data_IF_537218053000
#
_entry.id   IF_537218053000
#
_cell.length_a   1.000
_cell.length_b   1.000
_cell.length_c   1.000
_cell.angle_alpha   90.00
_cell.angle_beta   90.00
_cell.angle_gamma   90.00
#
_symmetry.space_group_name_H-M   'P 1'
#
loop_
_entity.id
_entity.type
_entity.pdbx_description
1 polymer ?
#
# COMPACT_ATOMS: atom_id res chain seq x y z
N UNK A 1 -7.47 -27.13 -4.99
CA UNK A 1 -6.82 -27.06 -4.26
C UNK A 1 -5.67 -25.86 -4.42
N UNK A 2 -5.12 -25.94 -5.39
CA UNK A 2 -3.71 -25.56 -5.25
C UNK A 2 -3.74 -24.27 -5.97
N UNK A 3 -5.05 -23.85 -6.96
CA UNK A 3 -5.22 -22.23 -7.53
C UNK A 3 -5.86 -21.03 -5.75
N UNK A 4 -6.56 -22.02 -4.90
CA UNK A 4 -7.01 -21.05 -4.00
C UNK A 4 -5.86 -21.02 -3.34
N UNK A 5 -4.79 -21.74 -2.78
CA UNK A 5 -3.62 -21.65 -1.46
C UNK A 5 -3.07 -20.08 -2.47
N UNK A 6 -2.56 -20.36 -3.65
CA UNK A 6 -2.06 -19.48 -4.56
C UNK A 6 -2.39 -17.84 -4.29
N UNK A 7 -3.98 -17.84 -4.89
CA UNK A 7 -4.54 -16.74 -4.39
C UNK A 7 -4.39 -16.19 -2.87
N UNK A 8 -4.31 -16.96 -1.83
CA UNK A 8 -4.37 -16.47 -0.48
C UNK A 8 -2.90 -16.24 -0.36
N UNK A 9 -1.58 -16.83 -0.87
CA UNK A 9 -0.86 -16.69 -1.26
C UNK A 9 -0.57 -14.80 -1.31
N UNK A 10 -0.72 -14.55 -2.76
CA UNK A 10 -0.47 -13.32 -3.13
C UNK A 10 -1.43 -11.98 -2.32
N UNK A 11 -2.48 -12.43 -1.72
CA UNK A 11 -2.99 -11.30 -0.86
C UNK A 11 -2.21 -11.11 0.72
N UNK A 12 -1.51 -12.47 1.11
CA UNK A 12 -0.62 -11.89 2.55
C UNK A 12 0.46 -11.72 1.80
N UNK A 13 1.09 -11.39 0.71
CA UNK A 13 2.33 -10.99 0.48
C UNK A 13 2.05 -9.26 0.01
N UNK A 14 1.11 -9.00 -0.43
CA UNK A 14 0.31 -7.77 -0.77
C UNK A 14 -0.04 -7.24 0.75
N UNK A 15 -0.63 -7.44 1.82
CA UNK A 15 -0.78 -7.22 2.66
C UNK A 15 0.41 -7.00 3.80
N UNK A 16 1.66 -7.56 3.64
CA UNK A 16 2.36 -7.15 4.03
C UNK A 16 3.46 -6.82 3.17
N UNK A 17 3.12 -5.64 2.11
CA UNK A 17 4.21 -4.96 1.40
C UNK A 17 5.14 -5.55 0.21
N UNK A 18 4.90 -6.77 -0.21
CA UNK A 18 5.64 -7.93 -0.90
C UNK A 18 5.05 -7.84 -2.11
N UNK A 19 5.29 -6.61 -2.81
CA UNK A 19 4.37 -6.45 -4.15
C UNK A 19 5.19 -6.95 -5.26
N UNK A 20 6.14 -7.16 -5.06
CA UNK A 20 7.13 -8.15 -6.61
C UNK A 20 6.90 -9.05 -6.60
N UNK A 21 7.06 -9.73 -5.12
CA UNK A 21 6.63 -11.01 -4.88
C UNK A 21 5.48 -11.48 -5.23
N UNK A 22 4.29 -10.52 -4.82
CA UNK A 22 2.57 -10.86 -5.02
C UNK A 22 2.70 -10.68 -6.60
N UNK A 23 3.54 -9.66 -7.38
CA UNK A 23 2.79 -9.89 -8.67
C UNK A 23 3.35 -11.01 -9.46
N UNK A 24 4.69 -12.07 -9.18
CA UNK A 24 5.40 -12.53 -9.74
C UNK A 24 4.53 -13.71 -9.97
N UNK A 25 3.85 -13.97 -8.69
CA UNK A 25 2.67 -14.78 -8.44
C UNK A 25 0.97 -15.16 -9.19
N UNK A 26 1.08 -12.99 -9.42
CA UNK A 26 -0.23 -13.25 -9.84
C UNK A 26 0.12 -13.41 -11.95
N UNK A 27 1.09 -13.02 -12.05
CA UNK A 27 1.40 -13.47 -13.49
C UNK A 27 1.94 -14.54 -13.47
N UNK A 28 2.36 -15.76 -12.45
CA UNK A 28 1.58 -16.88 -13.25
C UNK A 28 0.67 -17.37 -13.08
N UNK A 29 -0.16 -17.26 -12.23
CA UNK A 29 -2.05 -16.89 -12.11
C UNK A 29 -2.27 -16.79 -13.70
N UNK A 30 -2.06 -15.60 -13.95
CA UNK A 30 -2.73 -14.77 -15.45
C UNK A 30 -2.25 -16.56 -16.36
N UNK A 31 -3.17 -16.02 -17.29
CA UNK A 31 -3.09 -17.59 -18.23
C UNK A 31 -1.61 -16.72 -19.89
N UNK A 32 -0.87 -17.85 -20.25
CA UNK A 32 0.21 -17.13 -20.83
C UNK A 32 -0.18 -16.42 -22.32
N UNK A 33 -1.17 -16.80 -22.52
CA UNK A 33 -1.95 -15.59 -23.66
C UNK A 33 -1.76 -13.98 -23.39
N UNK A 34 -1.49 -13.49 -21.89
CA UNK A 34 -1.72 -11.99 -21.98
C UNK A 34 -0.32 -11.38 -21.69
N UNK A 35 0.86 -12.33 -22.06
CA UNK A 35 1.90 -12.01 -21.67
C UNK A 35 3.03 -11.13 -22.88
N UNK A 36 2.28 -11.27 -24.19
CA UNK A 36 2.91 -11.13 -25.02
C UNK A 36 2.28 -10.42 -26.46
N UNK A 37 1.05 -9.85 -26.15
CA UNK A 37 0.37 -8.48 -26.86
C UNK A 37 0.59 -7.77 -26.74
N UNK A 38 1.03 -6.97 -27.81
CA UNK A 38 0.90 -5.87 -27.91
C UNK A 38 0.13 -5.29 -27.67
N UNK A 39 -0.39 -3.70 -27.22
CA UNK A 39 -1.22 -2.99 -27.37
C UNK A 39 -2.22 -2.75 -28.62
N UNK A 40 -3.08 -4.32 -28.46
CA UNK A 40 -4.24 -3.96 -29.77
C UNK A 40 -5.26 -3.42 -29.58
N UNK A 41 -5.55 -2.30 -30.87
CA UNK A 41 -6.47 -1.36 -30.34
C UNK A 41 -7.42 -2.02 -29.92
N UNK A 42 -8.01 -0.77 -29.13
CA UNK A 42 -9.44 -0.49 -28.25
C UNK A 42 -10.65 -0.86 -29.18
N UNK A 43 -11.01 -2.49 -29.41
CA UNK A 43 -11.90 -2.71 -29.93
C UNK A 43 -13.22 -3.16 -28.88
N UNK A 44 -14.01 -2.99 -28.78
CA UNK A 44 -15.53 -2.68 -28.05
C UNK A 44 -15.93 -4.52 -28.02
N UNK A 45 -15.70 -4.98 -27.00
CA UNK A 45 -15.91 -6.28 -26.86
C UNK A 45 -14.86 -7.45 -26.11
N UNK A 46 -13.65 -7.07 -25.65
CA UNK A 46 -12.74 -7.70 -25.03
C UNK A 46 -13.43 -8.77 -23.45
N UNK A 47 -13.43 -9.83 -23.52
CA UNK A 47 -13.80 -10.91 -22.37
C UNK A 47 -13.28 -10.16 -21.19
N UNK A 48 -13.46 -9.82 -19.87
CA UNK A 48 -13.68 -9.36 -18.80
C UNK A 48 -12.27 -9.42 -18.35
N UNK A 49 -11.14 -9.10 -18.37
CA UNK A 49 -9.60 -9.61 -17.75
C UNK A 49 -9.43 -10.24 -16.79
N UNK A 50 -8.81 -11.40 -16.90
CA UNK A 50 -8.97 -12.66 -16.08
C UNK A 50 -8.53 -11.77 -14.78
N UNK A 51 -9.13 -12.53 -13.39
CA UNK A 51 -9.25 -11.89 -11.73
C UNK A 51 -7.66 -11.20 -11.73
N UNK A 52 -6.54 -12.41 -11.83
CA UNK A 52 -5.46 -11.75 -11.63
C UNK A 52 -4.54 -10.61 -12.56
N UNK A 53 -5.00 -10.83 -13.51
CA UNK A 53 -4.49 -9.53 -14.72
C UNK A 53 -5.02 -8.06 -13.70
N UNK A 54 -6.44 -8.03 -13.48
CA UNK A 54 -7.17 -7.37 -13.16
C UNK A 54 -6.15 -6.96 -11.44
N UNK A 55 -5.84 -7.86 -10.69
CA UNK A 55 -5.10 -7.69 -9.64
C UNK A 55 -3.74 -7.34 -9.69
N UNK A 56 -2.89 -7.60 -10.36
CA UNK A 56 -1.55 -7.75 -10.47
C UNK A 56 -1.74 -5.57 -11.08
N UNK A 57 -2.27 -5.21 -12.08
CA UNK A 57 -3.12 -3.76 -12.36
C UNK A 57 -2.96 -3.26 -10.92
N UNK A 58 -3.80 -3.70 -10.38
CA UNK A 58 -4.22 -2.86 -8.63
C UNK A 58 -2.67 -2.55 -8.35
N UNK A 59 -2.20 -3.94 -8.19
CA UNK A 59 -0.51 -4.04 -7.35
C UNK A 59 0.36 -2.74 -7.92
N UNK A 60 0.54 -2.75 -9.47
CA UNK A 60 1.28 -1.88 -10.31
C UNK A 60 0.88 -0.59 -10.00
N UNK A 61 -0.56 -0.07 -9.90
CA UNK A 61 -1.00 1.26 -9.72
C UNK A 61 -0.40 1.69 -8.08
N UNK A 62 -0.49 0.66 -7.14
CA UNK A 62 -0.57 1.05 -5.74
C UNK A 62 1.08 1.04 -5.64
N UNK A 63 2.05 0.47 -6.24
CA UNK A 63 3.55 0.45 -6.02
C UNK A 63 3.64 1.69 -7.25
N UNK A 64 3.23 2.23 -7.98
CA UNK A 64 3.67 3.88 -9.31
C UNK A 64 3.16 4.89 -7.63
N UNK A 65 2.09 4.66 -6.92
CA UNK A 65 1.22 5.57 -6.12
C UNK A 65 2.12 5.82 -4.81
N UNK A 66 3.01 4.84 -4.53
CA UNK A 66 4.15 4.58 -3.43
C UNK A 66 5.34 5.79 -3.88
N UNK A 67 5.87 4.94 -4.81
CA UNK A 67 7.26 5.87 -5.55
C UNK A 67 6.99 7.32 -5.57
N UNK A 68 5.76 7.41 -6.37
CA UNK A 68 5.64 9.07 -6.21
C UNK A 68 5.53 9.58 -4.16
N UNK A 69 4.60 9.11 -3.62
CA UNK A 69 4.56 9.14 -2.61
C UNK A 69 5.66 9.52 -1.99
N UNK A 70 6.71 8.37 -2.28
CA UNK A 70 7.96 8.46 -1.27
C UNK A 70 8.95 9.68 -2.34
N UNK A 71 8.69 9.94 -3.48
CA UNK A 71 9.09 11.04 -4.30
C UNK A 71 9.03 12.75 -3.48
N UNK A 72 7.60 12.88 -3.06
CA UNK A 72 6.68 14.15 -2.28
C UNK A 72 7.28 14.26 -1.06
N UNK A 73 7.26 12.87 -0.21
CA UNK A 73 7.82 12.90 0.99
C UNK A 73 9.28 13.27 1.02
N UNK A 74 10.13 12.74 0.17
CA UNK A 74 11.13 13.63 0.03
C UNK A 74 11.60 14.64 -0.17
N UNK A 75 10.91 15.58 -1.06
CA UNK A 75 10.45 16.99 -1.15
C UNK A 75 9.97 17.64 -0.07
N UNK A 76 9.31 16.96 0.94
CA UNK A 76 8.87 17.92 2.16
C UNK A 76 7.66 18.13 1.97
N UNK A 77 6.67 17.75 0.82
CA UNK A 77 5.37 17.86 0.34
C UNK A 77 4.31 16.63 1.56
N UNK A 78 4.49 16.91 2.52
CA UNK A 78 3.63 15.50 3.21
C UNK A 78 2.13 16.01 2.93
N UNK A 79 1.52 16.84 2.34
CA UNK A 79 0.10 16.58 1.91
C UNK A 79 0.02 16.04 1.06
N UNK A 80 0.71 15.86 -0.29
CA UNK A 80 0.84 15.53 -1.29
C UNK A 80 1.27 13.81 -1.06
N UNK A 81 2.00 13.81 -0.39
CA UNK A 81 2.96 11.91 -0.44
C UNK A 81 1.23 11.63 0.73
N UNK A 82 0.38 12.40 1.47
CA UNK A 82 -0.61 11.47 2.10
C UNK A 82 -1.80 11.10 1.11
N UNK A 83 -1.62 11.96 0.48
CA UNK A 83 -2.72 11.88 -1.17
C UNK A 83 -2.48 10.59 -1.95
N UNK A 84 -0.82 10.59 -2.35
CA UNK A 84 -0.24 9.56 -3.09
C UNK A 84 -0.55 7.82 -2.54
N UNK A 85 0.02 8.05 -1.15
CA UNK A 85 -0.42 6.69 -0.11
C UNK A 85 -2.03 6.67 0.22
N UNK A 86 -2.37 7.49 0.01
CA UNK A 86 -4.28 7.01 0.11
C UNK A 86 -4.63 6.56 -1.34
N UNK A 87 -4.02 6.92 -2.66
CA UNK A 87 -4.71 6.43 -3.56
C UNK A 87 -3.86 5.09 -3.76
N UNK A 88 -2.80 5.13 -3.37
CA UNK A 88 -2.05 3.73 -3.45
C UNK A 88 -3.21 2.60 -2.29
N UNK A 89 -3.51 3.21 -0.96
CA UNK A 89 -4.64 2.25 -0.77
C UNK A 89 -5.74 2.16 -0.95
N UNK A 90 -6.20 2.99 -1.60
CA UNK A 90 -7.50 2.75 -2.29
C UNK A 90 -7.66 1.17 -3.47
N UNK A 91 -6.16 0.99 -3.74
CA UNK A 91 -6.04 -0.16 -4.89
C UNK A 91 -5.67 -1.46 -3.97
N UNK A 92 -4.93 -1.24 -2.43
CA UNK A 92 -4.05 -2.58 -2.16
C UNK A 92 -4.18 -1.98 -0.60
N UNK A 93 -4.32 -2.54 0.38
CA UNK A 93 -4.24 -2.70 1.80
C UNK A 93 -3.19 -3.22 2.07
N UNK A 94 -1.86 -2.51 2.49
CA UNK A 94 -0.48 -2.90 2.76
C UNK A 94 -0.06 -2.25 4.26
N UNK A 95 1.06 -3.04 5.11
CA UNK A 95 1.52 -2.77 6.23
C UNK A 95 2.42 -1.25 5.15
N UNK A 96 3.30 -1.59 4.91
CA UNK A 96 3.99 -0.55 4.05
C UNK A 96 3.04 0.73 3.86
N UNK A 97 2.49 0.51 3.06
CA UNK A 97 1.59 2.05 2.77
C UNK A 97 0.83 2.34 3.50
N UNK A 98 0.37 1.87 4.47
CA UNK A 98 -0.30 2.34 6.44
C UNK A 98 0.93 3.36 7.00
N UNK A 99 1.91 2.26 7.22
CA UNK A 99 3.09 3.16 7.69
C UNK A 99 4.37 4.38 7.10
N UNK A 100 3.75 4.54 5.85
CA UNK A 100 4.68 5.45 4.98
C UNK A 100 3.47 6.36 5.19
N UNK A 101 1.56 6.33 5.21
CA UNK A 101 1.01 7.21 5.53
C UNK A 101 1.48 7.81 6.42
N UNK A 102 1.42 7.18 7.73
CA UNK A 102 1.24 7.54 9.34
C UNK A 102 2.85 8.45 8.89
N UNK A 103 3.81 7.88 8.85
CA UNK A 103 4.71 9.12 8.35
C UNK A 103 4.80 10.07 7.98
N UNK A 104 4.09 10.57 6.73
CA UNK A 104 3.47 11.96 6.71
C UNK A 104 2.42 12.27 7.27
N UNK A 105 1.72 11.66 7.95
CA UNK A 105 0.78 12.30 8.93
C UNK A 105 1.38 12.79 10.19
N UNK A 106 2.46 12.06 10.27
CA UNK A 106 3.08 13.07 11.21
C UNK A 106 4.50 14.34 11.40
N UNK A 107 4.31 14.15 10.45
CA UNK A 107 5.54 15.53 9.63
C UNK A 107 3.77 16.40 9.78
N UNK A 108 2.72 16.07 9.56
CA UNK A 108 1.47 17.18 9.39
C UNK A 108 1.22 17.39 10.56
N UNK A 109 1.71 16.77 12.11
CA UNK A 109 1.10 16.60 13.50
C UNK A 109 -0.11 15.98 13.52
N UNK A 110 -0.40 15.68 12.60
CA UNK A 110 -1.56 14.85 12.84
C UNK A 110 -1.63 13.31 13.31
N UNK A 111 -0.84 13.21 14.75
CA UNK A 111 -0.59 12.29 15.38
C UNK A 111 -1.45 10.92 15.66
N UNK A 112 -3.29 11.50 16.22
CA UNK A 112 -4.24 10.93 15.93
C UNK A 112 -4.59 9.56 14.96
N UNK A 113 -4.39 10.46 13.59
CA UNK A 113 -4.80 9.60 12.28
C UNK A 113 -3.46 8.39 12.08
N UNK A 114 -1.93 9.14 12.70
CA UNK A 114 -0.73 8.26 12.44
C UNK A 114 -0.87 7.34 13.08
N UNK A 115 -1.35 7.43 14.11
CA UNK A 115 -1.43 6.33 15.35
C UNK A 115 -2.40 5.19 14.66
N UNK A 116 -3.68 5.37 14.46
CA UNK A 116 -4.44 4.23 13.78
C UNK A 116 -3.97 3.91 12.20
N UNK A 117 -3.39 4.19 10.83
CA UNK A 117 -2.73 3.73 10.64
C UNK A 117 -1.20 2.90 10.75
N UNK A 118 -0.36 3.09 11.79
CA UNK A 118 0.45 2.06 12.17
C UNK A 118 -0.62 1.12 13.01
N UNK A 119 -1.68 1.27 13.95
CA UNK A 119 -2.49 0.42 13.99
C UNK A 119 -3.03 -1.08 12.71
N UNK A 120 -3.15 0.01 11.87
CA UNK A 120 -3.94 -1.00 10.68
C UNK A 120 -2.50 -2.00 9.95
N UNK A 121 -1.54 -1.56 10.06
CA UNK A 121 -0.14 -1.89 9.74
C UNK A 121 0.03 -3.47 10.66
N UNK A 122 0.01 -2.85 11.80
CA UNK A 122 0.33 -3.86 12.90
C UNK A 122 -0.56 -5.09 12.83
N UNK A 123 -1.91 -5.12 12.71
CA UNK A 123 -2.74 -5.83 12.34
C UNK A 123 -2.20 -7.11 11.14
N UNK A 124 -1.39 -6.64 10.40
CA UNK A 124 -0.90 -7.34 9.03
C UNK A 124 0.63 -7.78 9.77
N UNK A 125 1.30 -7.06 9.93
CA UNK A 125 2.42 -7.40 10.67
C UNK A 125 3.47 -6.35 11.66
N UNK A 126 2.31 -7.50 13.05
CA UNK A 126 2.76 -7.32 14.26
C UNK A 126 4.22 -6.56 14.64
N UNK A 127 5.34 -7.97 13.86
CA UNK A 127 6.60 -6.70 14.19
C UNK A 127 7.07 -5.95 13.07
N UNK A 128 6.49 -5.21 12.95
CA UNK A 128 6.67 -4.08 11.82
C UNK A 128 7.19 -3.14 12.59
N UNK A 129 8.71 -3.22 12.85
CA UNK A 129 9.42 -2.12 13.43
C UNK A 129 8.81 -0.62 13.15
N UNK A 130 8.98 -0.03 11.92
CA UNK A 130 8.51 1.12 11.59
C UNK A 130 7.43 0.99 11.94
N UNK A 131 6.64 0.64 11.93
CA UNK A 131 5.11 1.28 12.43
C UNK A 131 5.20 1.41 13.88
N UNK A 132 5.90 0.17 14.68
CA UNK A 132 5.82 0.07 16.10
C UNK A 132 6.65 1.42 16.82
N UNK A 133 7.62 1.99 16.05
CA UNK A 133 8.62 2.93 16.07
C UNK A 133 7.30 4.41 16.09
N UNK A 134 6.66 4.12 14.63
CA UNK A 134 6.36 5.61 14.54
C UNK A 134 4.80 5.64 15.44
N UNK A 135 4.00 4.83 16.05
CA UNK A 135 2.76 4.37 16.62
C UNK A 135 3.48 5.14 18.40
N UNK A 136 4.62 4.53 18.54
CA UNK A 136 5.08 5.46 19.87
C UNK A 136 5.57 6.58 19.84
N UNK A 137 6.21 7.35 18.33
CA UNK A 137 6.27 8.71 18.57
C UNK A 137 5.47 9.22 18.64
N UNK A 138 4.65 8.85 18.02
CA UNK A 138 2.70 9.91 17.79
C UNK A 138 2.28 9.74 19.40
N UNK A 139 2.05 8.76 20.23
CA UNK A 139 1.59 8.74 21.40
C UNK A 139 1.92 9.89 22.51
N UNK A 140 3.77 9.70 22.02
CA UNK A 140 4.19 10.91 22.95
C UNK A 140 4.35 12.29 22.26
N UNK A 141 3.26 12.62 21.42
CA UNK A 141 3.81 13.76 20.51
C UNK A 141 1.94 14.06 21.23
N UNK A 142 1.19 13.11 21.19
CA UNK A 142 -0.28 13.14 21.97
C UNK A 142 -0.39 13.70 23.17
N UNK A 143 0.07 12.69 23.73
CA UNK A 143 0.57 13.52 25.59
C UNK A 143 1.21 14.45 25.69
N UNK A 144 2.16 15.04 24.94
CA UNK A 144 2.49 16.62 24.94
C UNK A 144 1.94 17.57 24.58
N UNK A 145 0.83 17.18 23.45
CA UNK A 145 0.07 18.14 23.39
C UNK A 145 -1.00 18.65 24.26
N UNK A 146 -1.96 17.89 25.34
CA UNK A 146 -2.36 18.72 26.01
C UNK A 146 -1.54 19.71 26.98
N UNK A 147 -0.41 19.84 27.47
CA UNK A 147 0.38 19.92 28.06
C UNK A 147 0.68 21.69 27.42
N UNK A 148 0.95 21.19 25.88
CA UNK A 148 0.93 22.75 25.39
C UNK A 148 0.06 23.62 25.18
N UNK A 149 -1.31 23.67 25.48
CA UNK A 149 -2.23 24.26 25.30
C UNK A 149 -2.59 25.16 26.69
N UNK A 150 -2.22 24.62 27.59
CA UNK A 150 -2.49 25.07 29.13
C UNK A 150 -1.35 26.65 28.93
#
# INVERSE_FOLDING_TARGET
ASQSLRTTCCELLIKLGQFDEALAELERLAPASAAGAAPAPKTKGAPPPHPAVKRAEQVRRAMEKKVQGNTVFGRRDFKAAVRCYTEALDQVQSTVLYANRAAAMQQLQKHDNAVEDCTRALVWNPKYVKALARRAASYRALTKLPQAVA
#
